data_IF_104679354156
#
_entry.id   IF_104679354156
#
_cell.length_a   1.000
_cell.length_b   1.000
_cell.length_c   1.000
_cell.angle_alpha   90.00
_cell.angle_beta   90.00
_cell.angle_gamma   90.00
#
_symmetry.space_group_name_H-M   'P 1'
#
loop_
_entity.id
_entity.type
_entity.pdbx_description
1 polymer ?
#
# COMPACT_ATOMS: atom_id res chain seq x y z
N UNK A 1 29.57 -4.57 10.53
CA UNK A 1 29.05 -5.33 11.68
C UNK A 1 28.26 -5.58 10.81
N UNK A 2 28.33 -7.76 10.41
CA UNK A 2 27.51 -8.35 9.46
C UNK A 2 26.28 -9.02 10.47
N UNK A 3 24.84 -8.62 9.96
CA UNK A 3 24.14 -9.39 10.18
C UNK A 3 24.52 -11.20 9.76
N UNK A 4 24.37 -12.04 10.67
CA UNK A 4 24.55 -13.93 10.72
C UNK A 4 22.85 -14.31 10.95
N UNK A 5 22.61 -14.73 9.45
CA UNK A 5 21.31 -14.98 9.82
C UNK A 5 21.48 -17.44 9.97
N UNK A 6 21.56 -17.25 11.41
CA UNK A 6 21.54 -18.45 11.65
C UNK A 6 20.20 -19.45 11.78
N UNK A 7 20.57 -20.65 10.78
CA UNK A 7 19.56 -21.83 10.82
C UNK A 7 18.07 -21.40 10.29
N UNK A 8 17.44 -20.77 9.54
CA UNK A 8 16.34 -20.63 8.61
C UNK A 8 16.71 -21.55 7.58
N UNK A 9 16.00 -22.44 7.31
CA UNK A 9 15.35 -23.73 6.28
C UNK A 9 14.71 -22.08 5.65
N UNK A 10 15.27 -22.06 3.84
CA UNK A 10 14.89 -20.73 3.43
C UNK A 10 13.23 -21.15 3.59
N UNK A 11 13.04 -19.58 4.24
CA UNK A 11 11.28 -19.53 3.87
C UNK A 11 11.45 -18.41 2.54
N UNK A 12 10.72 -18.87 1.75
CA UNK A 12 10.59 -18.39 0.38
C UNK A 12 10.49 -16.59 0.08
N UNK A 13 11.17 -16.11 -0.11
CA UNK A 13 11.31 -14.36 0.31
C UNK A 13 10.19 -13.98 0.12
N UNK A 14 10.11 -12.73 0.69
CA UNK A 14 9.06 -12.02 0.82
C UNK A 14 8.36 -11.48 -0.37
N UNK A 15 7.24 -11.88 -1.16
CA UNK A 15 6.88 -11.25 -2.24
C UNK A 15 6.11 -10.38 -2.24
N UNK A 16 6.45 -9.50 -3.34
CA UNK A 16 5.69 -8.06 -3.47
C UNK A 16 4.77 -8.47 -4.59
N UNK A 17 3.68 -8.10 -3.42
CA UNK A 17 2.15 -8.17 -4.68
C UNK A 17 1.64 -6.78 -5.44
N UNK A 18 1.80 -6.15 -6.34
CA UNK A 18 1.22 -4.70 -7.10
C UNK A 18 -0.07 -5.26 -7.53
N UNK A 19 -0.83 -4.45 -7.06
CA UNK A 19 -2.21 -3.78 -7.79
C UNK A 19 -1.93 -2.72 -8.13
N UNK A 20 -2.65 -1.87 -9.54
CA UNK A 20 -2.57 -1.15 -10.36
C UNK A 20 -4.03 -0.73 -10.58
N UNK A 21 -4.18 0.79 -10.55
CA UNK A 21 -5.73 0.77 -10.91
C UNK A 21 -5.13 2.14 -12.23
N UNK A 22 -5.62 2.00 -13.64
CA UNK A 22 -4.39 2.50 -14.38
C UNK A 22 -5.43 4.14 -14.90
N UNK A 23 -6.93 4.44 -13.86
CA UNK A 23 -7.31 5.30 -13.78
C UNK A 23 -8.10 5.57 -12.12
N UNK A 24 -7.47 6.44 -11.74
CA UNK A 24 -8.03 6.81 -10.41
C UNK A 24 -7.95 8.32 -9.81
N UNK A 25 -9.45 8.74 -10.57
CA UNK A 25 -9.69 9.88 -10.06
C UNK A 25 -10.10 10.37 -8.94
N UNK A 26 -10.37 11.88 -8.70
CA UNK A 26 -10.56 12.54 -7.42
C UNK A 26 -11.58 12.11 -6.86
N UNK A 27 -11.40 11.70 -5.71
CA UNK A 27 -12.53 10.98 -4.59
C UNK A 27 -12.62 9.90 -4.54
N UNK A 28 -12.46 8.90 -5.80
CA UNK A 28 -12.17 7.72 -6.13
C UNK A 28 -12.33 6.94 -4.71
N UNK A 29 -13.32 5.97 -5.03
CA UNK A 29 -12.41 5.03 -3.88
C UNK A 29 -12.10 3.52 -4.52
N UNK A 30 -11.31 2.70 -4.17
CA UNK A 30 -10.71 1.59 -4.53
C UNK A 30 -10.68 0.34 -3.54
N UNK A 31 -11.27 -0.59 -3.69
CA UNK A 31 -11.37 -1.92 -2.97
C UNK A 31 -10.32 -2.64 -3.75
N UNK A 32 -8.98 -2.63 -3.06
CA UNK A 32 -7.90 -3.26 -3.67
C UNK A 32 -7.96 -4.49 -3.84
N UNK A 33 -7.78 -5.19 -2.50
CA UNK A 33 -7.72 -6.69 -2.14
C UNK A 33 -8.56 -7.35 -1.35
N UNK A 34 -8.73 -8.46 -0.77
CA UNK A 34 -8.56 -8.86 0.30
C UNK A 34 -7.87 -8.90 1.52
N UNK A 35 -7.68 -8.17 2.94
CA UNK A 35 -6.94 -7.96 3.84
C UNK A 35 -6.16 -9.35 3.99
N UNK A 36 -5.15 -9.12 4.21
CA UNK A 36 -4.00 -9.92 4.63
C UNK A 36 -3.84 -11.06 5.47
N UNK A 37 -3.96 -12.21 5.43
CA UNK A 37 -3.85 -12.76 6.56
C UNK A 37 -2.87 -12.52 7.81
N UNK A 38 -2.11 -12.20 7.58
CA UNK A 38 -0.72 -11.40 7.95
C UNK A 38 -0.34 -10.09 8.18
N UNK A 39 0.42 -9.64 9.58
CA UNK A 39 0.65 -8.18 9.27
C UNK A 39 1.20 -7.71 8.05
N UNK A 40 1.38 -6.73 7.41
CA UNK A 40 2.10 -6.67 6.12
C UNK A 40 2.34 -4.82 6.20
N UNK A 41 3.40 -4.65 5.24
CA UNK A 41 4.06 -3.69 5.05
C UNK A 41 3.06 -3.28 3.87
N UNK A 42 2.66 -2.16 3.09
CA UNK A 42 1.07 -1.32 2.44
C UNK A 42 2.18 -0.47 1.53
N UNK A 43 2.44 -0.13 0.55
CA UNK A 43 3.14 0.99 0.11
C UNK A 43 1.93 1.10 -1.26
N UNK A 44 2.03 2.68 -0.92
CA UNK A 44 0.91 3.31 -2.24
C UNK A 44 1.73 4.40 -3.00
N UNK A 45 1.56 4.53 -3.81
CA UNK A 45 2.81 5.02 -5.18
C UNK A 45 1.89 5.53 -6.41
N UNK A 46 1.38 7.02 -6.45
CA UNK A 46 0.86 7.81 -7.45
C UNK A 46 1.52 8.97 -7.71
N UNK A 47 1.73 8.77 -9.06
CA UNK A 47 2.04 9.68 -10.46
C UNK A 47 1.31 10.60 -10.98
N UNK A 48 1.84 12.31 -10.65
CA UNK A 48 1.76 13.12 -11.20
C UNK A 48 1.89 13.88 -12.46
N UNK A 49 1.22 14.53 -13.11
CA UNK A 49 1.50 15.43 -14.22
C UNK A 49 2.36 16.03 -13.89
N UNK A 50 2.82 16.37 -13.47
CA UNK A 50 4.14 17.47 -12.86
C UNK A 50 5.63 16.61 -12.49
N UNK A 51 5.60 15.18 -12.89
CA UNK A 51 6.44 14.33 -12.09
C UNK A 51 6.56 14.43 -10.74
N UNK A 52 5.20 14.83 -9.65
CA UNK A 52 5.26 14.89 -8.41
C UNK A 52 4.66 13.21 -8.51
N UNK A 53 5.39 12.64 -7.19
CA UNK A 53 4.96 11.15 -7.12
C UNK A 53 4.51 12.02 -5.27
N UNK A 54 3.25 10.91 -4.83
CA UNK A 54 2.95 10.90 -3.83
C UNK A 54 3.09 9.53 -3.75
N UNK A 55 4.05 9.29 -2.67
CA UNK A 55 4.52 8.19 -1.55
C UNK A 55 3.64 7.66 -0.09
N UNK A 56 3.45 6.43 0.13
CA UNK A 56 2.82 6.17 1.43
C UNK A 56 3.60 4.64 1.58
N UNK A 57 4.08 4.88 3.16
CA UNK A 57 4.42 3.58 3.77
C UNK A 57 3.25 2.88 4.60
N UNK A 58 2.47 2.20 4.86
CA UNK A 58 1.50 2.13 6.15
C UNK A 58 1.94 0.45 6.82
N UNK A 59 1.68 0.25 7.70
CA UNK A 59 1.64 -0.99 8.79
C UNK A 59 0.16 -1.71 8.88
N UNK A 60 0.47 -2.60 7.99
CA UNK A 60 -1.46 -3.37 8.16
C UNK A 60 -1.09 -4.06 9.34
N UNK A 61 -1.97 -4.42 10.34
CA UNK A 61 -2.35 -5.06 11.62
C UNK A 61 -3.57 -6.21 11.49
N UNK A 62 -2.90 -7.44 10.90
CA UNK A 62 -3.96 -8.74 10.86
C UNK A 62 -5.16 -8.90 12.16
N UNK A 63 -4.44 -9.09 12.89
CA UNK A 63 -5.19 -9.06 14.49
C UNK A 63 -6.42 -8.27 14.45
N UNK A 64 -6.16 -6.98 14.06
CA UNK A 64 -6.81 -5.39 14.26
C UNK A 64 -7.75 -5.29 13.47
N UNK A 65 -6.89 -5.68 11.98
CA UNK A 65 -7.88 -5.07 10.71
C UNK A 65 -7.64 -3.75 10.69
N UNK A 66 -6.59 -3.04 11.55
CA UNK A 66 -6.15 -2.07 11.07
C UNK A 66 -4.80 -1.51 10.59
N UNK A 67 -5.00 -0.15 9.84
CA UNK A 67 -3.97 0.35 9.09
C UNK A 67 -3.38 1.41 9.57
N UNK A 68 -1.73 1.47 10.04
CA UNK A 68 -1.17 3.11 10.44
C UNK A 68 -0.41 3.19 9.54
N UNK A 69 -0.21 5.29 9.29
CA UNK A 69 0.84 5.49 8.79
C UNK A 69 2.27 5.21 8.88
N UNK A 70 3.48 5.04 8.23
CA UNK A 70 4.39 5.18 8.87
C UNK A 70 5.49 5.94 8.49
N UNK A 71 4.97 6.32 7.33
CA UNK A 71 5.79 7.57 6.46
C UNK A 71 4.75 7.80 4.98
N UNK A 72 5.20 9.03 4.78
CA UNK A 72 4.55 10.00 3.28
C UNK A 72 5.43 10.69 2.75
N UNK A 73 5.59 11.00 1.48
CA UNK A 73 5.75 12.13 1.14
C UNK A 73 4.87 13.12 1.27
N UNK A 74 3.30 12.70 0.39
CA UNK A 74 2.06 13.48 0.71
C UNK A 74 1.01 11.90 0.74
N UNK A 75 0.05 12.44 1.35
CA UNK A 75 -1.03 11.75 1.82
C UNK A 75 -2.66 12.08 0.91
N UNK A 76 -2.17 11.70 0.02
CA UNK A 76 -3.36 12.03 -0.98
C UNK A 76 -3.77 10.83 -1.14
N UNK A 77 -3.42 9.54 -1.70
CA UNK A 77 -4.25 8.30 -1.58
C UNK A 77 -3.74 7.53 -0.18
N UNK A 78 -5.11 7.45 0.69
CA UNK A 78 -4.49 7.02 1.76
C UNK A 78 -5.84 5.42 1.74
N UNK A 79 -4.87 4.63 2.73
CA UNK A 79 -5.10 3.31 2.38
C UNK A 79 -5.81 2.83 4.29
N UNK A 80 -6.92 2.26 4.07
CA UNK A 80 -7.62 1.74 5.17
C UNK A 80 -8.29 0.21 4.64
N UNK A 81 -9.13 0.21 5.79
CA UNK A 81 -9.45 -1.32 5.98
C UNK A 81 -10.95 -1.57 5.80
N UNK A 82 -12.06 -1.75 5.36
CA UNK A 82 -13.34 -2.32 4.94
C UNK A 82 -13.25 -3.24 4.86
N UNK A 83 -14.65 -3.68 5.56
CA UNK A 83 -15.32 -4.72 5.68
C UNK A 83 -14.42 -6.22 5.00
N UNK A 84 -13.14 -5.84 5.63
CA UNK A 84 -12.16 -6.94 5.24
C UNK A 84 -11.66 -6.96 4.24
N UNK A 85 -11.27 -5.81 3.77
CA UNK A 85 -10.70 -5.19 2.45
C UNK A 85 -9.69 -4.01 2.57
N UNK A 86 -8.67 -4.39 1.81
CA UNK A 86 -7.75 -3.07 1.74
C UNK A 86 -8.02 -2.26 0.64
N UNK A 87 -8.43 -0.79 0.96
CA UNK A 87 -9.00 -0.07 0.39
C UNK A 87 -8.39 1.74 0.13
N UNK A 88 -8.26 1.67 -0.96
CA UNK A 88 -7.24 2.77 -1.87
C UNK A 88 -8.73 4.15 -1.44
N UNK A 89 -8.33 5.47 -1.01
CA UNK A 89 -9.28 6.67 -1.72
C UNK A 89 -8.37 7.79 -1.83
N UNK A 90 -8.65 7.97 -3.14
CA UNK A 90 -7.88 9.32 -3.63
C UNK A 90 -8.88 11.21 -3.01
N UNK A 91 -7.78 11.69 -2.54
CA UNK A 91 -8.56 13.14 -1.66
C UNK A 91 -7.70 14.05 -2.60
N UNK A 92 -6.47 13.97 -3.78
CA UNK A 92 -6.52 14.71 -4.59
C UNK A 92 -7.03 15.10 -5.77
N UNK A 93 -7.11 16.76 -5.95
CA UNK A 93 -7.70 17.56 -6.69
C UNK A 93 -7.09 17.84 -8.27
N UNK A 94 -5.69 16.52 -8.26
CA UNK A 94 -5.32 16.64 -9.63
C UNK A 94 -4.93 15.50 -10.09
N UNK A 95 -5.87 15.23 -11.10
CA UNK A 95 -5.98 14.13 -12.81
C UNK A 95 -6.28 12.84 -12.00
N UNK A 96 -6.84 11.91 -13.11
CA UNK A 96 -6.85 10.51 -13.26
C UNK A 96 -5.62 9.96 -13.71
N UNK A 97 -4.79 9.40 -12.85
CA UNK A 97 -3.87 8.94 -13.27
C UNK A 97 -3.57 7.71 -12.74
N UNK A 98 -2.89 6.76 -12.83
CA UNK A 98 -2.54 5.18 -12.59
C UNK A 98 -2.30 5.24 -10.91
N UNK A 99 -2.69 4.54 -9.64
CA UNK A 99 -2.69 4.45 -8.56
C UNK A 99 -1.43 2.61 -8.60
N UNK A 100 -1.00 2.91 -7.25
CA UNK A 100 0.01 1.52 -7.84
C UNK A 100 -0.18 1.25 -6.20
N UNK A 101 -0.70 0.08 -5.77
CA UNK A 101 -0.53 -0.54 -4.36
C UNK A 101 0.34 -1.98 -4.27
N UNK A 102 1.10 -1.86 -3.55
CA UNK A 102 2.02 -3.09 -3.40
C UNK A 102 2.07 -3.61 -1.73
N UNK A 103 1.90 -4.64 -1.26
CA UNK A 103 1.65 -5.69 -0.26
C UNK A 103 2.60 -6.44 -0.29
N UNK A 104 3.67 -6.24 1.08
CA UNK A 104 4.73 -7.62 1.47
C UNK A 104 4.08 -8.85 1.98
N UNK A 105 3.66 -9.69 0.72
CA UNK A 105 2.92 -11.14 1.19
C UNK A 105 4.24 -12.63 1.88
#
# INVERSE_FOLDING_TARGET
>A
MRCIMHGQTAAAAPQIRQYVKESFPQYAVWEVCDAPKNDTLITSYFNYNNSWYAMAVYAYYAKTQTVTLLHSTKTWVQISVENGKIVATQSSGNADRACYVNLLA
#
